data_IF_349693695262
#
_entry.id   IF_349693695262
#
_cell.length_a   1.000
_cell.length_b   1.000
_cell.length_c   1.000
_cell.angle_alpha   90.00
_cell.angle_beta   90.00
_cell.angle_gamma   90.00
#
_symmetry.space_group_name_H-M   'P 1'
#
loop_
_entity.id
_entity.type
_entity.pdbx_description
1 polymer ?
#
# COMPACT_ATOMS: atom_id res chain seq x y z
N UNK A 1 -9.42 22.75 -2.22
CA UNK A 1 -9.30 21.27 -1.30
C UNK A 1 -7.77 21.39 -0.20
N UNK A 2 -8.14 20.55 0.82
CA UNK A 2 -6.97 20.66 1.80
C UNK A 2 -5.58 20.31 1.50
N UNK A 3 -4.36 20.94 1.34
CA UNK A 3 -3.50 20.31 0.93
C UNK A 3 -1.83 20.04 2.50
N UNK A 4 -1.65 18.85 2.29
CA UNK A 4 -0.21 18.76 3.20
C UNK A 4 1.02 19.28 2.58
N UNK A 5 2.27 19.56 3.45
CA UNK A 5 3.19 19.68 3.25
C UNK A 5 3.76 19.14 4.46
N UNK A 6 5.49 19.09 4.43
CA UNK A 6 6.31 18.65 5.27
C UNK A 6 6.23 17.34 6.04
N UNK A 7 5.50 16.58 4.67
CA UNK A 7 5.34 15.35 5.49
C UNK A 7 6.70 13.96 5.58
N UNK A 8 7.13 14.47 4.46
CA UNK A 8 8.07 13.41 4.82
C UNK A 8 9.56 13.69 6.13
N UNK A 9 9.49 14.78 6.38
CA UNK A 9 10.10 15.94 7.63
C UNK A 9 9.90 15.06 8.81
N UNK A 10 8.36 14.72 8.75
CA UNK A 10 7.47 14.22 9.80
C UNK A 10 7.68 12.47 9.83
N UNK A 11 7.36 12.47 8.49
CA UNK A 11 7.82 10.49 8.48
C UNK A 11 9.23 10.19 8.70
N UNK A 12 10.77 11.13 8.55
CA UNK A 12 11.83 10.93 8.60
C UNK A 12 12.51 10.95 10.42
N UNK A 13 11.69 11.32 11.35
CA UNK A 13 11.61 11.45 13.05
C UNK A 13 12.12 9.62 13.26
N UNK A 14 13.29 9.77 14.05
CA UNK A 14 13.35 8.86 14.63
C UNK A 14 12.13 7.82 14.79
N UNK A 15 11.58 8.67 16.20
CA UNK A 15 10.80 7.57 16.83
C UNK A 15 9.30 7.43 15.91
N UNK A 16 9.08 8.14 14.85
CA UNK A 16 8.13 7.50 13.78
C UNK A 16 8.70 6.07 13.28
N UNK A 17 10.29 6.08 12.74
CA UNK A 17 10.59 5.06 12.03
C UNK A 17 10.61 3.94 13.00
N UNK A 18 10.92 3.97 14.37
CA UNK A 18 10.66 3.25 15.33
C UNK A 18 9.67 2.44 15.25
N UNK A 19 8.63 3.26 15.53
CA UNK A 19 6.91 2.84 15.87
C UNK A 19 7.09 1.78 14.25
N UNK A 20 7.36 2.19 12.80
CA UNK A 20 7.08 1.90 11.85
C UNK A 20 7.78 0.54 12.11
N UNK A 21 9.05 0.09 12.38
CA UNK A 21 9.64 -1.51 12.62
C UNK A 21 8.36 -1.81 13.35
N UNK A 22 8.27 -1.57 14.41
CA UNK A 22 7.54 -2.39 15.58
C UNK A 22 5.66 -2.87 14.76
N UNK A 23 5.49 -1.92 13.84
CA UNK A 23 4.42 -2.09 13.24
C UNK A 23 3.85 -2.79 12.28
N UNK A 24 5.57 -2.93 11.65
CA UNK A 24 6.02 -4.08 10.35
C UNK A 24 6.15 -5.08 10.79
N UNK A 25 6.38 -5.16 12.44
CA UNK A 25 6.58 -6.31 12.89
C UNK A 25 5.71 -7.61 13.88
N UNK A 26 4.53 -6.45 14.25
CA UNK A 26 3.40 -6.75 14.87
C UNK A 26 2.90 -8.44 14.05
N UNK A 27 3.07 -9.42 14.97
CA UNK A 27 2.42 -11.12 15.05
C UNK A 27 3.36 -11.27 14.29
N UNK A 28 4.49 -11.15 13.93
CA UNK A 28 5.70 -12.10 13.23
C UNK A 28 6.77 -11.71 14.12
N UNK A 29 7.06 -11.06 15.11
CA UNK A 29 8.57 -11.13 16.18
C UNK A 29 8.61 -12.48 16.20
N UNK A 30 8.56 -13.43 16.15
CA UNK A 30 9.10 -14.67 16.63
C UNK A 30 10.14 -14.96 15.11
N UNK A 31 9.82 -14.42 13.84
CA UNK A 31 10.69 -14.66 13.05
C UNK A 31 12.05 -14.35 12.73
N UNK A 32 12.81 -15.48 12.75
CA UNK A 32 14.23 -15.07 12.96
C UNK A 32 14.91 -13.70 11.93
N UNK A 33 14.30 -13.53 11.36
CA UNK A 33 14.90 -11.97 10.27
C UNK A 33 14.42 -11.10 10.76
N UNK A 34 13.19 -11.04 11.61
CA UNK A 34 12.17 -9.85 12.52
C UNK A 34 13.04 -9.95 13.40
N UNK A 35 13.59 -10.95 14.43
CA UNK A 35 13.85 -10.83 15.79
C UNK A 35 15.42 -10.61 15.81
N UNK A 36 16.12 -10.32 14.41
CA UNK A 36 17.43 -10.05 14.75
C UNK A 36 17.39 -8.62 14.89
N UNK A 37 16.41 -7.86 13.61
CA UNK A 37 16.65 -6.58 13.01
C UNK A 37 16.00 -5.75 14.65
N UNK A 38 14.75 -6.67 15.34
CA UNK A 38 14.24 -5.82 16.50
C UNK A 38 15.37 -6.06 17.79
N UNK A 39 16.50 -6.06 17.63
CA UNK A 39 17.31 -6.12 19.14
C UNK A 39 17.74 -5.29 19.54
N UNK A 40 17.44 -5.16 20.96
CA UNK A 40 17.67 -3.73 21.62
C UNK A 40 19.15 -3.13 21.31
N UNK A 41 20.15 -4.03 21.64
CA UNK A 41 21.60 -3.70 21.65
C UNK A 41 22.42 -4.71 20.59
N UNK A 42 23.88 -4.45 20.02
CA UNK A 42 24.62 -4.96 19.64
C UNK A 42 24.72 -5.93 20.11
N UNK A 43 25.70 -7.19 19.68
CA UNK A 43 26.13 -8.15 20.11
C UNK A 43 27.14 -7.82 20.57
N UNK A 44 28.06 -8.09 21.74
CA UNK A 44 28.95 -7.51 22.43
C UNK A 44 30.70 -8.36 21.54
N UNK A 45 31.36 -7.80 20.91
CA UNK A 45 32.33 -8.39 20.41
C UNK A 45 32.01 -8.12 18.55
N UNK A 46 30.99 -7.61 17.88
CA UNK A 46 30.69 -7.54 16.84
C UNK A 46 31.05 -6.36 16.35
N UNK A 47 31.91 -6.25 15.85
CA UNK A 47 32.76 -5.00 15.16
C UNK A 47 32.13 -4.94 13.74
N UNK A 48 31.09 -6.04 13.07
CA UNK A 48 30.60 -5.67 11.86
C UNK A 48 30.14 -3.66 11.56
N UNK A 49 30.22 -3.78 10.42
CA UNK A 49 29.89 -2.14 10.19
C UNK A 49 28.23 -1.75 9.48
N UNK A 50 27.57 -3.02 9.51
CA UNK A 50 25.99 -3.22 9.31
C UNK A 50 25.34 -3.04 10.58
N UNK A 51 23.86 -2.63 10.79
CA UNK A 51 23.23 -2.43 11.44
C UNK A 51 22.99 -3.67 12.22
N UNK A 52 23.04 -3.85 13.75
CA UNK A 52 22.66 -5.13 14.28
C UNK A 52 21.96 -4.99 15.40
N UNK A 53 20.95 -3.69 15.26
CA UNK A 53 20.02 -3.30 16.75
C UNK A 53 19.05 -2.50 16.12
N UNK A 54 17.90 -2.53 16.61
CA UNK A 54 16.77 -1.22 16.27
C UNK A 54 17.27 -0.30 16.17
N UNK A 55 17.90 0.18 17.20
CA UNK A 55 18.90 1.99 16.53
C UNK A 55 19.76 2.28 15.96
N UNK A 56 20.60 1.36 15.42
CA UNK A 56 20.90 1.82 13.84
C UNK A 56 20.27 0.87 13.18
N UNK A 57 19.49 0.01 12.61
CA UNK A 57 18.11 -0.04 11.71
C UNK A 57 17.65 1.24 12.05
N UNK A 58 17.36 2.11 12.47
CA UNK A 58 16.53 3.01 12.08
C UNK A 58 17.07 4.12 11.70
N UNK A 59 18.38 4.72 12.17
CA UNK A 59 19.65 5.12 11.68
C UNK A 59 19.76 5.36 10.64
N UNK A 60 19.94 3.61 10.14
CA UNK A 60 20.07 3.30 8.36
C UNK A 60 19.23 3.56 7.55
N UNK A 61 17.84 3.05 7.71
CA UNK A 61 16.52 3.72 7.43
C UNK A 61 16.02 5.40 6.77
N UNK A 62 16.78 5.99 8.54
CA UNK A 62 16.78 7.47 8.22
C UNK A 62 17.78 7.70 7.01
N UNK A 63 18.84 7.95 7.35
CA UNK A 63 19.66 8.04 6.33
C UNK A 63 19.26 7.95 4.90
N UNK A 64 19.17 6.55 4.22
CA UNK A 64 19.20 5.51 3.24
C UNK A 64 17.57 6.37 2.76
N UNK A 65 16.76 7.03 3.54
CA UNK A 65 15.98 7.97 3.07
C UNK A 65 15.48 9.11 2.63
N UNK A 66 16.31 10.35 3.66
CA UNK A 66 17.02 11.06 3.79
C UNK A 66 17.78 11.76 2.53
N UNK A 67 18.81 10.22 2.16
CA UNK A 67 19.88 10.47 0.91
C UNK A 67 19.05 10.20 -0.33
N UNK A 68 17.30 9.46 -0.61
CA UNK A 68 16.58 9.02 -1.79
C UNK A 68 17.58 8.08 -2.36
N UNK A 69 18.05 7.33 -1.32
CA UNK A 69 18.82 5.84 -1.92
C UNK A 69 17.91 4.27 -1.74
N UNK A 70 16.96 4.88 -1.44
CA UNK A 70 16.23 3.48 -1.25
C UNK A 70 15.67 2.86 -2.46
N UNK A 71 15.85 1.43 -2.78
CA UNK A 71 15.91 0.61 -3.55
C UNK A 71 15.44 -0.58 -2.66
N UNK A 72 13.84 -0.85 -3.49
CA UNK A 72 13.10 -1.95 -3.20
C UNK A 72 13.85 -3.12 -3.85
N UNK A 73 14.08 -4.30 -2.84
CA UNK A 73 14.81 -5.74 -3.25
C UNK A 73 13.96 -6.16 -4.62
N UNK A 74 14.60 -7.11 -5.36
CA UNK A 74 13.86 -8.35 -6.43
C UNK A 74 13.04 -8.95 -5.74
N UNK A 75 11.96 -9.54 -6.08
CA UNK A 75 11.25 -10.19 -5.46
C UNK A 75 10.43 -11.77 -6.37
N UNK A 76 10.70 -12.57 -5.38
CA UNK A 76 10.07 -14.01 -6.25
C UNK A 76 8.88 -14.04 -5.94
N UNK A 77 7.93 -14.12 -6.91
CA UNK A 77 6.40 -14.69 -7.11
C UNK A 77 6.37 -15.81 -6.73
N UNK A 78 4.95 -15.64 -5.81
CA UNK A 78 4.45 -16.84 -5.24
C UNK A 78 3.35 -17.15 -5.47
N UNK A 79 2.90 -18.34 -6.02
CA UNK A 79 1.53 -18.78 -6.11
C UNK A 79 0.72 -18.97 -4.72
N UNK A 80 -0.10 -18.37 -4.17
CA UNK A 80 -0.89 -19.11 -3.27
C UNK A 80 -2.20 -19.44 -3.83
N UNK A 81 -3.14 -20.13 -3.09
CA UNK A 81 -4.78 -20.76 -2.78
C UNK A 81 -5.19 -19.97 -1.92
N UNK A 82 -5.82 -19.04 -2.48
CA UNK A 82 -6.92 -18.40 -1.36
C UNK A 82 -7.90 -19.06 -0.61
N UNK A 83 -7.65 -19.54 0.56
CA UNK A 83 -8.54 -20.76 1.19
C UNK A 83 -10.43 -20.74 1.35
N UNK A 84 -10.20 -19.33 1.43
CA UNK A 84 -11.51 -18.94 1.46
C UNK A 84 -12.75 -19.09 0.32
N UNK A 85 -12.04 -18.95 -0.88
CA UNK A 85 -12.71 -18.80 -2.71
C UNK A 85 -12.00 -19.79 -3.13
N UNK A 86 -10.99 -20.66 -3.18
CA UNK A 86 -10.07 -21.59 -4.21
C UNK A 86 -9.36 -20.69 -5.15
N UNK A 87 -9.35 -19.86 -4.84
CA UNK A 87 -8.50 -18.35 -6.26
C UNK A 87 -7.49 -18.69 -6.07
N UNK A 88 -6.57 -19.30 -6.93
CA UNK A 88 -5.08 -19.02 -6.89
C UNK A 88 -4.65 -17.57 -7.62
N UNK A 89 -3.84 -16.96 -6.11
CA UNK A 89 -3.21 -15.44 -6.43
C UNK A 89 -1.42 -15.17 -6.81
N UNK A 90 -1.10 -14.99 -7.70
CA UNK A 90 0.08 -14.96 -7.61
C UNK A 90 0.54 -13.61 -6.45
N UNK A 91 1.01 -13.50 -5.58
CA UNK A 91 1.35 -12.32 -4.56
C UNK A 91 3.17 -12.32 -4.48
N UNK A 92 3.30 -11.20 -4.23
CA UNK A 92 4.76 -11.17 -3.82
C UNK A 92 5.05 -10.62 -2.95
N UNK A 93 6.06 -11.40 -1.54
CA UNK A 93 6.14 -10.86 -0.40
C UNK A 93 7.53 -9.81 0.06
N UNK A 94 6.86 -8.74 0.51
CA UNK A 94 7.98 -7.67 1.02
C UNK A 94 9.06 -8.20 2.17
N UNK A 95 10.30 -7.68 1.63
CA UNK A 95 11.24 -8.10 2.78
C UNK A 95 11.07 -6.83 3.99
N UNK A 96 11.25 -7.95 5.87
CA UNK A 96 11.02 -7.19 6.71
C UNK A 96 11.64 -6.18 6.70
N UNK A 97 13.45 -6.11 6.29
CA UNK A 97 14.35 -4.93 7.06
C UNK A 97 14.45 -4.01 6.60
N UNK A 98 14.20 -3.89 5.40
CA UNK A 98 13.18 -2.59 5.08
C UNK A 98 12.03 -1.98 4.15
N UNK A 99 12.30 -2.59 3.45
CA UNK A 99 10.99 -2.60 2.43
C UNK A 99 9.20 -2.64 3.40
N UNK A 100 9.30 -3.38 3.79
CA UNK A 100 8.02 -3.60 4.93
C UNK A 100 7.99 -2.54 5.55
N UNK A 101 8.78 -1.99 6.41
CA UNK A 101 8.87 -0.58 7.15
C UNK A 101 8.81 0.51 6.29
N UNK A 102 9.45 0.70 5.41
CA UNK A 102 9.23 1.52 4.52
C UNK A 102 7.80 1.74 4.15
N UNK A 103 7.09 0.71 3.59
CA UNK A 103 5.89 0.37 3.44
C UNK A 103 4.77 1.30 4.81
N UNK A 104 5.52 0.77 6.10
CA UNK A 104 4.33 1.43 7.23
C UNK A 104 5.36 2.67 7.57
N UNK A 105 6.26 3.33 6.79
CA UNK A 105 6.48 4.49 7.03
C UNK A 105 5.34 5.82 5.89
N UNK A 106 5.02 5.35 4.86
CA UNK A 106 4.33 5.77 3.76
C UNK A 106 2.94 5.61 4.02
N UNK A 107 2.27 4.60 4.60
CA UNK A 107 0.86 4.01 4.99
C UNK A 107 0.35 5.49 6.18
N UNK A 108 1.51 5.39 7.29
CA UNK A 108 1.20 6.34 8.54
C UNK A 108 1.14 7.60 8.36
N UNK A 109 1.51 7.99 6.97
CA UNK A 109 1.02 9.45 6.72
C UNK A 109 0.26 9.37 5.66
N UNK A 110 0.20 8.51 4.51
CA UNK A 110 -0.88 8.90 3.90
C UNK A 110 -2.59 8.21 4.27
N UNK A 111 -2.18 7.43 5.24
CA UNK A 111 -3.46 6.88 6.19
C UNK A 111 -4.43 8.38 6.56
N UNK A 112 -4.47 9.17 7.90
CA UNK A 112 -4.80 10.35 8.16
C UNK A 112 -5.57 10.93 6.52
N UNK A 113 -4.78 11.68 5.63
CA UNK A 113 -4.95 12.27 4.29
C UNK A 113 -6.27 11.27 3.61
N UNK A 114 -5.69 10.46 3.29
CA UNK A 114 -6.96 9.58 2.83
C UNK A 114 -8.33 9.64 3.05
N UNK A 115 -7.97 9.19 4.79
CA UNK A 115 -9.36 8.98 5.45
C UNK A 115 -10.01 10.22 5.55
N UNK A 116 -9.81 10.83 5.49
CA UNK A 116 -10.16 12.82 5.35
C UNK A 116 -11.28 12.99 4.39
N UNK A 117 -10.94 12.33 3.13
CA UNK A 117 -11.84 12.63 1.85
C UNK A 117 -12.46 11.18 1.40
N UNK A 118 -12.31 10.38 1.86
CA UNK A 118 -12.71 8.94 1.57
C UNK A 118 -14.19 8.72 2.02
N UNK A 119 -15.02 8.36 0.78
CA UNK A 119 -15.81 8.02 0.87
C UNK A 119 -16.85 7.10 2.20
N UNK A 120 -18.39 8.03 2.61
CA UNK A 120 -18.15 7.29 4.17
C UNK A 120 -18.79 5.52 3.91
N UNK A 121 -19.21 5.21 2.78
CA UNK A 121 -19.06 3.70 2.53
C UNK A 121 -17.72 2.91 1.44
N UNK A 122 -17.09 3.78 1.60
CA UNK A 122 -15.48 2.71 1.68
C UNK A 122 -14.87 1.84 2.52
N UNK A 123 -15.44 0.91 2.22
CA UNK A 123 -15.23 -0.39 4.10
C UNK A 123 -14.42 -1.34 3.44
N UNK A 124 -13.61 -1.73 2.66
CA UNK A 124 -12.19 -2.74 1.98
C UNK A 124 -11.44 -2.06 2.66
N UNK A 125 -10.69 -3.30 3.82
CA UNK A 125 -9.48 -2.93 4.21
C UNK A 125 -9.28 -1.90 5.54
N UNK A 126 -10.07 -0.56 5.55
CA UNK A 126 -10.21 0.17 6.42
C UNK A 126 -10.03 -0.10 7.53
N UNK A 127 -9.30 0.06 8.69
CA UNK A 127 -9.53 0.22 10.03
C UNK A 127 -11.16 0.34 10.31
N UNK A 128 -11.57 -0.80 11.41
CA UNK A 128 -12.77 -0.49 12.08
C UNK A 128 -14.11 -0.05 11.32
N UNK A 129 -13.69 -0.48 10.05
CA UNK A 129 -14.75 -0.73 8.78
C UNK A 129 -15.00 -1.75 8.28
N UNK A 130 -16.10 -2.01 7.88
CA UNK A 130 -16.13 -3.65 7.31
C UNK A 130 -17.48 -4.03 6.63
N UNK A 131 -17.28 -5.21 6.03
CA UNK A 131 -18.59 -6.10 5.36
C UNK A 131 -20.13 -5.75 6.55
N UNK A 132 -19.72 -5.70 7.94
CA UNK A 132 -20.89 -5.89 8.47
C UNK A 132 -21.88 -4.18 8.38
N UNK A 133 -20.51 -3.44 8.41
CA UNK A 133 -21.22 -2.32 8.50
C UNK A 133 -22.14 -1.50 7.20
N UNK A 134 -21.55 -2.13 5.77
CA UNK A 134 -22.26 -2.51 4.87
C UNK A 134 -23.54 -3.36 4.27
N UNK A 135 -23.75 -4.30 5.36
CA UNK A 135 -24.67 -5.02 5.09
C UNK A 135 -26.22 -4.13 5.69
N UNK A 136 -25.88 -3.60 7.33
CA UNK A 136 -26.29 -3.11 7.64
C UNK A 136 -27.19 -1.22 7.40
N UNK A 137 -26.34 -0.66 6.25
CA UNK A 137 -26.38 0.53 5.55
C UNK A 137 -27.62 -0.03 4.53
N UNK A 138 -27.38 -1.38 3.74
CA UNK A 138 -27.76 -1.26 2.93
C UNK A 138 -29.31 -1.87 2.96
N UNK A 139 -29.48 -2.58 4.18
CA UNK A 139 -30.98 -3.19 4.96
C UNK A 139 -31.65 -1.93 5.32
N UNK A 140 -31.09 -0.74 5.72
CA UNK A 140 -31.78 0.45 6.00
C UNK A 140 -32.54 1.27 4.57
N UNK A 141 -31.12 0.94 3.33
CA UNK A 141 -31.62 1.66 1.90
C UNK A 141 -33.22 0.82 1.71
N UNK A 142 -33.02 -0.29 1.77
CA UNK A 142 -34.52 -1.18 1.44
C UNK A 142 -35.47 -0.89 2.40
N UNK A 143 -35.56 -0.76 3.79
CA UNK A 143 -36.41 -0.48 4.22
C UNK A 143 -36.68 0.79 4.04
N UNK A 144 -36.10 1.97 3.68
CA UNK A 144 -36.48 3.31 3.35
C UNK A 144 -37.08 3.14 2.25
N UNK A 145 -37.35 2.32 1.45
CA UNK A 145 -38.28 2.15 0.24
C UNK A 145 -39.63 1.74 0.14
N UNK A 146 -39.73 1.51 1.20
CA UNK A 146 -41.54 1.64 1.87
C UNK A 146 -41.95 0.14 0.46
N UNK A 147 -41.34 -0.73 0.82
CA UNK A 147 -41.79 -1.88 -0.28
C UNK A 147 -41.80 -1.43 -1.53
N UNK A 148 -41.68 -0.74 -2.45
CA UNK A 148 -41.05 -0.46 -3.57
C UNK A 148 -40.40 -1.31 -4.32
N UNK A 149 -39.82 -0.99 -5.54
CA UNK A 149 -39.04 -1.94 -6.08
C UNK A 149 -37.65 -1.03 -5.78
N UNK A 150 -36.72 -2.00 -5.52
CA UNK A 150 -35.08 -1.31 -4.75
C UNK A 150 -34.34 -2.00 -6.09
N UNK A 151 -33.95 -1.29 -7.35
CA UNK A 151 -32.76 -2.10 -7.83
C UNK A 151 -31.40 -1.65 -7.54
N UNK A 152 -30.57 -2.70 -7.45
CA UNK A 152 -29.03 -3.11 -7.67
C UNK A 152 -28.26 -2.51 -8.65
N UNK A 153 -27.28 -1.92 -8.35
CA UNK A 153 -26.26 -2.02 -9.77
C UNK A 153 -25.19 -3.23 -9.18
N UNK A 154 -24.88 -4.21 -9.76
CA UNK A 154 -24.09 -5.11 -9.16
C UNK A 154 -22.56 -4.68 -10.19
N UNK A 155 -21.38 -4.31 -9.79
CA UNK A 155 -20.56 -4.35 -10.62
C UNK A 155 -19.19 -4.39 -9.70
N UNK A 156 -18.23 -4.84 -10.68
CA UNK A 156 -16.74 -5.33 -9.58
C UNK A 156 -15.69 -5.00 -10.83
N UNK A 157 -14.52 -4.21 -10.37
CA UNK A 157 -13.45 -3.83 -10.94
C UNK A 157 -12.19 -4.86 -11.25
N UNK A 158 -12.19 -5.06 -12.56
CA UNK A 158 -11.34 -6.66 -13.17
C UNK A 158 -9.75 -6.05 -12.70
N UNK A 159 -8.84 -7.47 -12.05
CA UNK A 159 -7.77 -7.06 -11.50
C UNK A 159 -7.25 -6.19 -10.96
N UNK A 160 -7.64 -4.89 -10.51
CA UNK A 160 -7.30 -3.44 -9.73
C UNK A 160 -6.14 -2.89 -9.76
N UNK A 161 -5.11 -4.50 -9.00
CA UNK A 161 -4.09 -3.91 -8.59
C UNK A 161 -2.84 -4.19 -9.71
N UNK A 162 -3.67 -4.78 -10.75
CA UNK A 162 -2.60 -4.90 -12.18
C UNK A 162 -3.10 -4.21 -13.11
N UNK A 163 -4.21 -3.53 -13.07
CA UNK A 163 -4.79 -2.65 -14.09
C UNK A 163 -4.84 -1.42 -13.81
N UNK A 164 -4.91 -0.87 -12.44
CA UNK A 164 -4.60 0.71 -11.77
C UNK A 164 -3.16 1.62 -12.83
N UNK A 165 -3.70 2.56 -13.59
CA UNK A 165 -2.36 3.15 -14.34
C UNK A 165 -1.85 4.17 -12.97
N UNK A 166 -0.26 3.78 -12.37
CA UNK A 166 0.47 4.51 -11.51
C UNK A 166 0.33 5.76 -11.43
N UNK A 167 0.40 6.56 -12.79
CA UNK A 167 0.34 7.82 -13.18
C UNK A 167 -0.92 8.78 -12.63
N UNK A 168 -2.12 8.29 -12.49
CA UNK A 168 -3.24 8.81 -12.40
C UNK A 168 -3.63 8.82 -10.65
N UNK A 169 -3.00 7.71 -9.78
CA UNK A 169 -2.68 7.66 -9.21
C UNK A 169 -1.61 8.81 -7.94
N UNK A 170 -0.68 8.91 -8.60
CA UNK A 170 0.77 10.25 -8.37
C UNK A 170 -0.08 11.24 -9.04
N UNK A 171 -1.43 11.38 -10.35
CA UNK A 171 -1.32 13.03 -10.19
C UNK A 171 -2.46 13.03 -8.93
N UNK A 172 -3.12 12.16 -8.33
CA UNK A 172 -4.19 12.03 -7.35
C UNK A 172 -3.50 12.26 -5.86
N UNK A 173 -2.69 11.98 -5.56
CA UNK A 173 -1.84 12.21 -4.31
C UNK A 173 -0.91 13.33 -4.66
N UNK A 174 -0.35 14.21 -5.86
CA UNK A 174 0.19 15.45 -6.18
C UNK A 174 -0.99 16.81 -5.63
N UNK A 175 -2.20 15.96 -5.98
CA UNK A 175 -3.39 17.10 -5.72
C UNK A 175 -3.25 17.50 -4.39
N UNK A 176 -3.40 16.34 -3.16
CA UNK A 176 -3.35 16.84 -2.01
C UNK A 176 -1.85 16.90 -1.33
N UNK A 177 -0.71 16.07 -1.80
CA UNK A 177 0.31 16.26 -0.81
C UNK A 177 1.04 17.12 -2.12
N UNK A 178 1.85 18.23 -1.19
CA UNK A 178 2.75 19.23 -2.07
C UNK A 178 4.20 18.72 -1.00
N UNK A 179 4.72 17.76 -0.99
CA UNK A 179 5.78 17.47 -0.77
C UNK A 179 6.43 16.33 -1.68
N UNK A 180 7.22 17.00 -2.64
CA UNK A 180 8.44 15.80 -3.83
C UNK A 180 8.65 14.88 -2.98
N UNK A 181 9.92 14.94 -2.32
CA UNK A 181 10.33 13.70 -1.48
C UNK A 181 9.81 12.56 -1.49
N UNK A 182 8.60 12.60 -0.44
CA UNK A 182 7.54 11.87 -0.28
C UNK A 182 6.66 10.99 -1.43
N UNK A 183 6.53 12.31 -2.66
CA UNK A 183 5.90 11.66 -3.81
C UNK A 183 6.83 10.89 -4.43
N UNK A 184 8.22 11.18 -4.55
CA UNK A 184 9.43 10.29 -5.16
C UNK A 184 9.36 9.08 -4.45
N UNK A 185 9.23 8.81 -3.38
CA UNK A 185 9.12 7.54 -2.30
C UNK A 185 7.88 6.45 -2.48
N UNK A 186 6.67 7.43 -2.59
CA UNK A 186 5.46 6.55 -2.95
C UNK A 186 5.80 5.65 -5.05
N UNK A 187 6.03 6.77 -5.72
CA UNK A 187 6.33 6.46 -6.84
C UNK A 187 7.54 5.41 -6.99
N UNK A 188 8.37 5.07 -6.55
CA UNK A 188 9.61 4.48 -5.73
C UNK A 188 9.28 3.04 -5.62
N UNK A 189 8.05 3.07 -4.75
CA UNK A 189 7.02 2.07 -4.18
C UNK A 189 6.02 1.14 -5.24
N UNK A 190 5.27 2.34 -5.79
CA UNK A 190 4.46 2.14 -6.40
C UNK A 190 5.34 0.96 -8.15
N UNK A 191 5.82 2.08 -8.60
CA UNK A 191 6.39 1.34 -10.00
C UNK A 191 7.74 0.34 -9.75
N UNK A 192 8.02 -0.20 -8.71
CA UNK A 192 8.53 -1.61 -8.74
C UNK A 192 8.57 -2.63 -9.37
N UNK A 193 7.37 -3.10 -8.95
CA UNK A 193 6.87 -4.49 -10.05
C UNK A 193 5.94 -4.12 -11.37
N UNK A 194 5.77 -2.57 -11.42
CA UNK A 194 5.09 -1.86 -12.45
C UNK A 194 5.63 -2.42 -13.90
N UNK A 195 5.06 -2.38 -14.82
CA UNK A 195 5.46 -2.67 -16.30
C UNK A 195 4.21 -1.71 -17.26
N UNK A 196 5.00 -1.43 -18.86
CA UNK A 196 3.79 -0.58 -19.38
C UNK A 196 3.37 -1.70 -20.26
N UNK A 197 1.69 -1.63 -19.92
CA UNK A 197 0.88 -2.07 -20.89
C UNK A 197 -0.40 -2.22 -21.19
N UNK A 198 -0.79 -2.70 -22.42
CA UNK A 198 -1.80 -2.08 -22.92
C UNK A 198 -3.15 -2.44 -22.04
N UNK A 199 -4.37 -1.46 -22.20
CA UNK A 199 -5.65 -1.56 -21.61
C UNK A 199 -6.29 -3.49 -21.45
N UNK A 200 -6.16 -4.21 -20.65
CA UNK A 200 -6.81 -5.15 -20.98
C UNK A 200 -8.40 -4.81 -21.42
N UNK A 201 -8.70 -5.48 -22.26
CA UNK A 201 -9.90 -5.58 -23.44
C UNK A 201 -10.21 -6.81 -23.09
N UNK A 202 -11.65 -7.39 -22.84
CA UNK A 202 -12.33 -8.95 -23.11
C UNK A 202 -13.87 -8.35 -24.17
N UNK A 203 -13.95 -9.40 -24.08
CA UNK A 203 -15.44 -9.57 -25.22
C UNK A 203 -16.71 -9.01 -25.00
N UNK A 204 -16.72 -8.79 -23.65
CA UNK A 204 -17.52 -7.63 -22.68
C UNK A 204 -17.22 -6.05 -22.79
N UNK A 205 -16.09 -5.79 -23.03
CA UNK A 205 -15.88 -4.22 -22.78
C UNK A 205 -16.44 -3.30 -23.90
N UNK A 206 -16.62 -2.01 -23.70
CA UNK A 206 -16.79 -1.14 -24.72
C UNK A 206 -15.56 -1.08 -25.40
N UNK A 207 -15.47 -1.31 -26.53
CA UNK A 207 -14.62 -1.32 -27.10
C UNK A 207 -14.61 0.63 -27.60
N UNK A 208 -13.77 1.27 -26.93
CA UNK A 208 -13.66 2.68 -27.50
C UNK A 208 -12.43 2.97 -28.12
N UNK A 209 -12.43 3.40 -29.42
CA UNK A 209 -10.95 3.89 -30.05
C UNK A 209 -10.31 4.92 -29.26
N UNK A 210 -10.61 5.57 -28.55
CA UNK A 210 -9.90 6.29 -27.50
C UNK A 210 -8.98 5.63 -26.77
N UNK A 211 -8.89 4.45 -26.70
CA UNK A 211 -8.13 3.78 -25.91
C UNK A 211 -7.12 2.62 -26.53
N UNK A 212 -7.42 2.51 -28.04
CA UNK A 212 -6.46 1.54 -28.68
C UNK A 212 -5.21 1.51 -28.69
N UNK A 213 -4.86 2.61 -28.32
CA UNK A 213 -3.44 2.86 -28.36
C UNK A 213 -3.00 3.54 -27.08
N UNK A 214 -3.44 3.03 -26.16
CA UNK A 214 -3.16 3.56 -24.80
C UNK A 214 -2.34 2.75 -24.54
N UNK A 215 -1.35 2.90 -23.57
CA UNK A 215 -0.47 2.03 -22.70
C UNK A 215 -0.67 3.09 -21.22
N UNK A 216 -0.51 2.00 -20.59
CA UNK A 216 -0.86 2.02 -18.89
C UNK A 216 0.38 1.89 -17.97
N UNK A 217 0.93 1.79 -17.13
CA UNK A 217 2.10 2.12 -16.21
C UNK A 217 1.28 1.51 -14.69
N UNK A 218 1.27 0.03 -15.28
CA UNK A 218 0.26 -0.88 -14.25
C UNK A 218 0.95 -2.26 -13.59
N UNK A 219 0.67 -2.51 -12.54
CA UNK A 219 1.15 -3.58 -11.94
C UNK A 219 1.23 -3.17 -10.64
N UNK A 220 0.57 -2.98 -9.40
CA UNK A 220 1.10 -2.63 -8.40
C UNK A 220 0.84 -4.47 -7.36
N UNK A 221 2.05 -4.49 -6.92
CA UNK A 221 2.06 -5.74 -6.36
C UNK A 221 0.96 -6.42 -5.24
N UNK A 222 0.44 -7.21 -5.87
CA UNK A 222 -0.53 -8.22 -4.83
C UNK A 222 0.69 -8.59 -3.17
N UNK A 223 0.40 -8.14 -1.64
CA UNK A 223 1.02 -8.60 -1.16
C UNK A 223 1.79 -7.28 -0.09
N UNK A 224 1.60 -6.31 -0.44
CA UNK A 224 2.71 -4.85 0.04
C UNK A 224 1.25 -4.12 0.22
N UNK A 225 1.52 -4.24 1.54
CA UNK A 225 0.27 -3.22 2.16
C UNK A 225 0.08 -1.48 1.62
N UNK A 226 0.80 -1.18 0.91
CA UNK A 226 0.77 0.52 0.40
C UNK A 226 -0.30 0.43 -0.73
N UNK A 227 -0.32 -1.08 -1.61
CA UNK A 227 -1.14 -1.25 -2.49
C UNK A 227 -2.48 -1.31 -2.16
N UNK A 228 -3.14 -1.26 -0.94
CA UNK A 228 -3.80 -1.52 -0.48
C UNK A 228 -4.43 -0.08 0.03
N UNK A 229 -3.77 0.69 0.20
CA UNK A 229 -3.90 2.61 0.19
C UNK A 229 -3.76 3.61 -1.13
N UNK A 230 -3.08 3.04 -1.97
CA UNK A 230 -3.14 3.62 -3.54
C UNK A 230 -4.43 3.80 -4.09
N UNK A 231 -5.09 2.48 -4.07
CA UNK A 231 -6.10 2.01 -4.42
C UNK A 231 -7.56 2.41 -4.30
#
# INVERSE_FOLDING_TARGET
MKTYKHIFDEMLKEENIRQCFHDAAKRKTTRPEVARVLKEEREVGNDRPDPQCLQEHVKALQKILEEETFKPPEHRKQLINEYSCGKVREIIKPEYQYEQVVHHCIIKQLQPIILHGLYEHALGSIPKRGCHSGKKRVEKWIKGYKGKKFYILKADVRHCFDTEDIRVIETKLRRVINDEKFIRLCVTVMEHEATVKPPEFDDMWIKDEQWQDAEFLSGLPLGFVTSQWFT
#
